data_IF_188037291266
#
_entry.id   IF_188037291266
#
_cell.length_a   1.000
_cell.length_b   1.000
_cell.length_c   1.000
_cell.angle_alpha   90.00
_cell.angle_beta   90.00
_cell.angle_gamma   90.00
#
_symmetry.space_group_name_H-M   'P 1'
#
loop_
_entity.id
_entity.type
_entity.pdbx_description
1 polymer ?
#
# COMPACT_ATOMS: atom_id res chain seq x y z
N UNK A 1 -12.72 -7.22 39.79
CA UNK A 1 -11.78 -5.63 39.78
C UNK A 1 -10.43 -6.29 38.94
N UNK A 2 -10.25 -7.68 38.76
CA UNK A 2 -9.14 -8.61 38.23
C UNK A 2 -9.76 -8.76 36.45
N UNK A 3 -10.32 -8.97 36.23
CA UNK A 3 -11.11 -9.11 34.46
C UNK A 3 -10.57 -8.08 33.76
N UNK A 4 -10.98 -7.41 34.15
CA UNK A 4 -10.32 -5.53 33.27
C UNK A 4 -8.89 -5.66 32.92
N UNK A 5 -8.63 -5.65 34.27
CA UNK A 5 -6.95 -4.90 34.30
C UNK A 5 -6.04 -6.54 33.63
N UNK A 6 -6.63 -8.35 33.66
CA UNK A 6 -6.07 -9.22 33.28
C UNK A 6 -6.14 -8.84 31.74
N UNK A 7 -7.44 -8.39 31.43
CA UNK A 7 -7.16 -8.26 29.55
C UNK A 7 -6.58 -7.31 29.17
N UNK A 8 -6.44 -6.06 29.52
CA UNK A 8 -5.57 -5.27 29.19
C UNK A 8 -4.40 -5.84 29.27
N UNK A 9 -3.84 -6.20 30.49
CA UNK A 9 -2.54 -6.67 30.44
C UNK A 9 -2.16 -7.84 29.32
N UNK A 10 -3.24 -8.80 29.35
CA UNK A 10 -2.77 -9.62 28.12
C UNK A 10 -2.80 -8.91 26.70
N UNK A 11 -3.88 -7.98 26.26
CA UNK A 11 -3.56 -7.27 25.37
C UNK A 11 -2.14 -6.57 25.33
N UNK A 12 -1.96 -6.18 26.34
CA UNK A 12 -0.46 -5.12 26.29
C UNK A 12 0.51 -6.77 25.83
N UNK A 13 0.92 -7.20 26.52
CA UNK A 13 1.86 -8.56 26.52
C UNK A 13 2.15 -8.66 24.47
N UNK A 14 0.51 -9.25 24.28
CA UNK A 14 0.63 -9.43 22.83
C UNK A 14 0.72 -8.55 22.20
N UNK A 15 0.54 -6.98 22.01
CA UNK A 15 1.41 -5.85 21.28
C UNK A 15 2.65 -5.62 21.78
N UNK A 16 3.19 -6.12 22.85
CA UNK A 16 4.68 -6.09 22.93
C UNK A 16 5.25 -7.41 22.37
N UNK A 17 5.05 -8.35 22.47
CA UNK A 17 5.42 -9.66 21.31
C UNK A 17 5.27 -9.38 19.91
N UNK A 18 4.49 -8.86 19.60
CA UNK A 18 4.01 -8.77 18.17
C UNK A 18 5.09 -7.68 18.09
N UNK A 19 5.31 -6.25 18.37
CA UNK A 19 6.33 -5.24 18.32
C UNK A 19 7.71 -5.96 18.29
N UNK A 20 8.07 -6.77 19.42
CA UNK A 20 9.53 -7.07 19.32
C UNK A 20 9.81 -7.78 18.16
N UNK A 21 8.70 -8.89 17.89
CA UNK A 21 9.08 -9.76 16.39
C UNK A 21 8.98 -8.66 15.41
N UNK A 22 8.59 -7.87 15.24
CA UNK A 22 8.40 -6.85 14.02
C UNK A 22 9.78 -6.03 14.22
N UNK A 23 10.04 -5.79 15.41
CA UNK A 23 11.45 -4.99 15.62
C UNK A 23 12.67 -5.66 15.13
N UNK A 24 12.47 -7.13 15.52
CA UNK A 24 14.16 -8.38 15.09
C UNK A 24 14.49 -7.82 13.69
N UNK A 25 15.56 -8.17 13.08
CA UNK A 25 16.19 -8.11 11.64
C UNK A 25 14.92 -9.48 11.32
N UNK A 26 13.99 -9.20 10.56
CA UNK A 26 13.51 -10.49 9.92
C UNK A 26 14.17 -10.63 8.70
N UNK A 27 14.33 -12.19 8.53
CA UNK A 27 14.58 -12.47 6.53
C UNK A 27 13.82 -11.98 5.84
N UNK A 28 14.34 -11.16 4.71
CA UNK A 28 13.19 -10.74 3.83
C UNK A 28 11.91 -11.43 2.97
N UNK A 29 11.75 -12.76 3.07
CA UNK A 29 10.66 -13.52 2.95
C UNK A 29 9.88 -12.91 3.71
N UNK A 30 9.74 -13.00 4.91
CA UNK A 30 9.20 -12.43 6.45
C UNK A 30 8.52 -11.58 6.17
N UNK A 31 9.22 -10.39 5.93
CA UNK A 31 8.91 -8.75 5.93
C UNK A 31 8.07 -8.99 5.01
N UNK A 32 8.35 -9.33 3.65
CA UNK A 32 7.19 -9.35 2.32
C UNK A 32 6.23 -10.04 2.82
N UNK A 33 6.25 -11.59 3.28
CA UNK A 33 4.75 -11.75 4.34
C UNK A 33 4.08 -10.89 5.24
N UNK A 34 4.48 -10.43 5.99
CA UNK A 34 4.23 -9.75 7.16
C UNK A 34 3.66 -8.23 6.23
N UNK A 35 4.22 -7.71 5.54
CA UNK A 35 3.89 -6.56 4.56
C UNK A 35 2.17 -6.38 3.70
N UNK A 36 2.27 -8.26 2.91
CA UNK A 36 1.09 -8.55 2.22
C UNK A 36 0.30 -8.82 3.06
N UNK A 37 0.29 -9.75 4.51
CA UNK A 37 -1.01 -9.98 5.62
C UNK A 37 -1.11 -8.75 5.92
N UNK A 38 -0.62 -7.36 6.33
CA UNK A 38 -0.98 -5.89 6.46
C UNK A 38 -1.67 -5.22 6.02
N UNK A 39 -1.38 -5.26 4.54
CA UNK A 39 -1.88 -4.59 3.73
C UNK A 39 -3.29 -5.17 3.24
N UNK A 40 -3.35 -6.37 3.27
CA UNK A 40 -4.86 -7.02 3.11
C UNK A 40 -5.95 -6.42 4.44
N UNK A 41 -5.23 -6.45 5.42
CA UNK A 41 -5.65 -6.31 6.46
C UNK A 41 -6.39 -4.88 6.51
N UNK A 42 -5.38 -3.74 5.94
CA UNK A 42 -5.75 -2.50 5.95
C UNK A 42 -6.58 -2.13 4.75
N UNK A 43 -6.70 -2.95 3.75
CA UNK A 43 -7.98 -2.77 2.26
C UNK A 43 -9.29 -2.40 2.87
N UNK A 44 -9.21 -3.42 3.59
CA UNK A 44 -10.88 -3.97 4.69
C UNK A 44 -10.86 -2.26 5.34
N UNK A 45 -12.30 -1.56 4.94
CA UNK A 45 -12.80 -0.41 5.39
C UNK A 45 -13.34 -0.67 6.62
N UNK A 46 -14.01 -1.92 6.84
CA UNK A 46 -14.51 -2.04 7.71
C UNK A 46 -13.51 -2.15 9.54
N UNK A 47 -11.57 -2.62 8.78
CA UNK A 47 -11.27 -3.34 10.10
C UNK A 47 -10.19 -1.48 10.42
N UNK A 48 -10.64 -0.49 9.33
CA UNK A 48 -9.73 0.48 10.14
C UNK A 48 -10.81 1.26 10.56
N UNK A 49 -12.06 1.53 10.77
CA UNK A 49 -12.87 1.89 11.65
C UNK A 49 -13.12 1.42 12.92
N UNK A 50 -13.06 -0.06 12.82
CA UNK A 50 -12.51 -0.95 14.02
C UNK A 50 -11.49 -0.10 15.11
N UNK A 51 -10.39 -0.37 14.06
CA UNK A 51 -8.86 0.49 14.66
C UNK A 51 -8.73 1.78 14.87
N UNK A 52 -9.71 2.85 14.33
CA UNK A 52 -9.79 4.27 14.57
C UNK A 52 -10.39 4.25 15.86
N UNK A 53 -11.58 3.66 16.15
CA UNK A 53 -12.90 3.68 17.38
C UNK A 53 -11.83 3.32 18.63
N UNK A 54 -11.16 1.65 18.19
CA UNK A 54 -10.20 1.32 19.50
C UNK A 54 -9.33 2.38 19.94
N UNK A 55 -8.47 3.22 18.99
CA UNK A 55 -7.18 3.67 19.04
C UNK A 55 -8.00 5.14 19.98
N UNK A 56 -9.23 5.48 19.80
CA UNK A 56 -9.79 6.51 20.62
C UNK A 56 -10.86 6.40 22.06
N UNK A 57 -11.00 4.72 21.98
CA UNK A 57 -11.54 4.69 23.35
C UNK A 57 -10.21 4.06 24.14
N UNK A 58 -9.01 3.81 24.04
CA UNK A 58 -7.84 3.15 24.74
C UNK A 58 -7.02 4.95 24.92
N UNK A 59 -7.59 6.23 24.23
CA UNK A 59 -6.82 7.09 24.44
C UNK A 59 -7.88 7.87 25.50
N UNK A 60 -9.16 7.52 25.12
CA UNK A 60 -10.03 7.54 25.99
C UNK A 60 -9.66 7.41 27.54
N UNK A 61 -9.90 5.98 27.83
CA UNK A 61 -9.44 5.56 29.20
C UNK A 61 -8.06 5.88 29.68
N UNK A 62 -6.99 6.00 28.35
CA UNK A 62 -5.88 6.83 29.04
C UNK A 62 -6.17 8.03 29.86
N UNK A 63 -6.69 8.73 28.76
CA UNK A 63 -6.89 10.46 29.48
C UNK A 63 -7.80 10.29 30.91
N UNK A 64 -8.93 9.46 30.81
CA UNK A 64 -9.48 9.38 32.15
C UNK A 64 -8.82 8.39 33.59
N UNK A 65 -7.99 7.89 33.42
CA UNK A 65 -6.92 7.04 33.91
C UNK A 65 -5.67 8.82 34.55
N UNK A 66 -5.26 8.80 33.84
CA UNK A 66 -4.50 10.17 34.08
C UNK A 66 -5.32 11.27 34.66
N UNK A 67 -6.22 11.90 34.61
CA UNK A 67 -6.92 12.89 35.22
C UNK A 67 -7.42 12.09 36.58
N UNK A 68 -7.50 10.76 37.29
CA UNK A 68 -7.84 10.51 38.51
C UNK A 68 -6.52 10.54 39.02
N UNK A 69 -5.70 9.60 38.24
CA UNK A 69 -4.00 9.14 38.92
C UNK A 69 -3.35 10.91 39.45
N UNK A 70 -3.99 11.94 39.09
CA UNK A 70 -3.34 12.91 38.95
C UNK A 70 -3.63 13.77 40.15
N UNK A 71 -4.50 13.11 40.98
CA UNK A 71 -5.64 13.56 42.11
C UNK A 71 -4.52 13.95 43.27
N UNK A 72 -4.26 15.31 43.99
CA UNK A 72 -2.97 14.97 44.76
C UNK A 72 -3.87 14.23 46.33
N UNK A 73 -2.93 13.60 46.99
CA UNK A 73 -3.32 13.15 48.53
C UNK A 73 -3.75 14.36 49.30
N UNK A 74 -4.48 15.03 50.06
CA UNK A 74 -4.12 15.72 51.07
C UNK A 74 -2.61 15.70 52.03
N UNK A 75 -2.35 16.89 51.97
CA UNK A 75 -1.07 17.14 52.39
C UNK A 75 -0.49 16.62 53.65
N UNK A 76 -1.87 16.79 54.63
CA UNK A 76 -1.90 16.26 56.53
C UNK A 76 -1.78 14.63 55.74
N UNK A 77 -0.91 13.79 56.38
CA UNK A 77 -0.46 12.57 56.79
C UNK A 77 -1.15 11.91 57.67
N UNK A 78 -2.12 12.92 58.59
CA UNK A 78 -2.94 11.95 59.04
C UNK A 78 -4.35 12.16 59.09
N UNK A 79 -4.51 12.81 57.42
CA UNK A 79 -6.04 12.90 56.78
C UNK A 79 -5.62 11.14 55.91
N UNK A 80 -4.34 10.86 55.28
CA UNK A 80 -4.29 10.03 54.65
C UNK A 80 -4.34 8.77 54.50
N UNK A 81 -5.55 8.05 54.58
CA UNK A 81 -6.02 6.80 54.91
C UNK A 81 -5.19 5.74 54.41
N UNK A 82 -5.06 4.66 54.03
CA UNK A 82 -4.13 3.34 53.80
C UNK A 82 -5.20 2.97 52.18
N UNK A 83 -6.40 3.05 52.39
CA UNK A 83 -7.31 3.16 50.83
C UNK A 83 -7.14 3.98 50.41
N UNK A 84 -6.87 5.23 50.64
CA UNK A 84 -6.35 6.68 49.32
C UNK A 84 -4.86 6.13 48.71
N UNK A 85 -4.27 5.97 49.09
CA UNK A 85 -2.69 5.10 49.09
C UNK A 85 -3.33 3.84 48.16
N UNK A 86 -4.04 2.52 48.22
CA UNK A 86 -3.96 1.73 47.56
C UNK A 86 -4.74 1.93 46.62
N UNK A 87 -5.73 3.14 46.21
CA UNK A 87 -6.48 4.01 45.35
C UNK A 87 -5.73 4.38 44.35
N UNK A 88 -4.51 5.33 44.79
CA UNK A 88 -3.46 5.93 43.98
C UNK A 88 -2.94 5.09 43.33
N UNK A 89 -2.06 4.02 43.74
CA UNK A 89 -1.44 3.25 43.36
C UNK A 89 -2.30 2.37 42.16
N UNK A 90 -3.68 1.87 42.30
CA UNK A 90 -4.50 1.61 41.26
C UNK A 90 -4.63 2.57 40.02
N UNK A 91 -5.00 3.50 40.11
CA UNK A 91 -4.91 4.76 38.98
C UNK A 91 -3.28 4.48 38.41
N UNK A 92 -2.28 4.67 39.02
CA UNK A 92 -0.86 4.95 38.67
C UNK A 92 -0.81 3.89 38.13
N UNK A 93 -1.20 2.20 38.56
CA UNK A 93 -0.67 1.41 37.45
C UNK A 93 -1.42 1.25 35.89
N UNK A 94 -2.69 1.85 35.89
CA UNK A 94 -4.02 2.05 34.79
C UNK A 94 -3.16 2.88 34.04
N UNK A 95 -3.05 3.88 34.14
CA UNK A 95 -1.94 5.03 33.65
C UNK A 95 -1.02 4.30 33.13
N UNK A 96 0.11 3.59 33.48
CA UNK A 96 1.38 2.89 32.72
C UNK A 96 0.42 1.54 31.81
N UNK A 97 -0.31 0.87 32.26
CA UNK A 97 -0.98 -0.38 31.03
C UNK A 97 -1.58 0.87 29.69
N UNK A 98 -2.45 1.45 30.06
CA UNK A 98 -3.16 2.30 29.08
C UNK A 98 -2.50 2.89 28.51
N UNK A 99 -1.14 3.36 28.78
CA UNK A 99 -0.32 4.66 28.17
C UNK A 99 0.70 3.79 27.70
N UNK A 100 0.76 2.26 27.57
CA UNK A 100 1.50 1.70 26.55
C UNK A 100 0.43 1.13 25.57
N UNK A 101 -0.33 0.31 25.81
CA UNK A 101 -0.98 -0.15 24.71
C UNK A 101 -1.49 1.20 23.71
N UNK A 102 -1.38 2.50 24.19
CA UNK A 102 -1.70 3.40 23.12
C UNK A 102 -0.38 4.09 22.53
N UNK A 103 1.06 3.37 23.13
CA UNK A 103 2.18 3.75 22.68
C UNK A 103 2.88 2.94 21.67
N UNK A 104 2.26 1.52 22.28
CA UNK A 104 2.27 0.06 21.05
C UNK A 104 1.55 0.28 19.86
N UNK A 105 0.28 0.42 20.27
CA UNK A 105 -0.47 1.02 18.80
C UNK A 105 -0.29 2.08 17.82
N UNK A 106 0.51 3.14 18.82
CA UNK A 106 0.58 3.99 17.53
C UNK A 106 2.40 3.26 16.48
N UNK A 107 3.26 2.42 17.49
CA UNK A 107 4.50 2.24 17.01
C UNK A 107 4.34 1.16 15.85
N UNK A 108 3.23 0.20 15.94
CA UNK A 108 2.91 -0.78 15.15
C UNK A 108 3.40 -0.05 13.77
N UNK A 109 1.98 0.63 13.36
CA UNK A 109 1.83 0.97 12.11
C UNK A 109 3.02 2.06 11.48
N UNK A 110 3.72 2.48 12.78
CA UNK A 110 5.16 2.94 12.03
C UNK A 110 6.28 2.12 11.51
N UNK A 111 6.32 0.82 12.31
CA UNK A 111 7.46 0.16 12.21
C UNK A 111 6.83 -0.68 10.96
N UNK A 112 5.18 -0.93 10.61
CA UNK A 112 4.75 -1.09 9.26
C UNK A 112 5.54 -0.67 8.13
N UNK A 113 4.79 0.81 8.51
CA UNK A 113 5.83 1.79 7.29
C UNK A 113 7.28 1.90 6.63
N UNK A 114 7.86 1.46 7.90
CA UNK A 114 9.53 1.44 7.83
C UNK A 114 9.63 -0.35 7.24
N UNK A 115 9.19 -1.71 7.56
CA UNK A 115 9.45 -2.64 6.87
C UNK A 115 9.00 -2.51 5.61
N UNK A 116 7.73 -1.75 4.86
CA UNK A 116 7.49 -1.52 3.48
C UNK A 116 8.61 -1.24 2.84
N UNK A 117 8.82 0.54 3.41
CA UNK A 117 9.91 1.08 2.58
C UNK A 117 11.19 -0.34 2.30
N UNK A 118 11.76 -0.92 3.34
CA UNK A 118 12.85 -1.69 3.82
C UNK A 118 12.72 -2.68 2.12
N UNK A 119 11.29 -3.38 2.19
CA UNK A 119 11.22 -4.63 1.44
C UNK A 119 11.18 -3.70 0.02
N UNK A 120 10.60 -2.62 0.16
CA UNK A 120 10.72 -1.59 -1.72
C UNK A 120 12.15 -1.55 -2.08
N UNK A 121 12.79 -1.20 -0.91
CA UNK A 121 14.39 -1.20 -1.42
C UNK A 121 14.76 -2.57 -1.53
N UNK A 122 15.18 -3.35 -1.27
CA UNK A 122 15.54 -4.35 -1.28
C UNK A 122 15.21 -5.43 -2.32
N UNK A 123 13.69 -5.32 -2.89
CA UNK A 123 13.24 -5.73 -3.93
C UNK A 123 14.02 -4.93 -5.55
N UNK A 124 13.81 -3.93 -5.61
CA UNK A 124 14.65 -2.82 -6.55
C UNK A 124 16.14 -2.85 -6.28
N UNK A 125 16.84 -3.05 -5.16
CA UNK A 125 18.14 -3.53 -5.55
C UNK A 125 18.26 -4.91 -6.40
N UNK A 126 17.41 -6.00 -6.26
CA UNK A 126 17.35 -7.31 -6.51
C UNK A 126 17.22 -7.21 -8.32
N UNK A 127 15.95 -6.18 -7.96
CA UNK A 127 15.59 -6.61 -9.60
C UNK A 127 17.20 -5.78 -10.52
N UNK A 128 18.10 -4.46 -10.10
CA UNK A 128 18.44 -3.36 -10.50
C UNK A 128 19.87 -4.53 -10.54
N UNK A 129 20.63 -5.74 -9.54
CA UNK A 129 21.20 -6.73 -9.75
C UNK A 129 21.18 -7.56 -10.97
N UNK A 130 19.96 -8.43 -10.76
CA UNK A 130 19.19 -9.23 -11.34
C UNK A 130 19.01 -8.86 -13.09
N UNK A 131 19.23 -7.44 -13.33
CA UNK A 131 18.88 -6.94 -14.79
C UNK A 131 20.86 -6.75 -14.80
N UNK A 132 21.66 -6.90 -14.10
CA UNK A 132 22.70 -6.11 -14.18
C UNK A 132 23.91 -7.74 -14.88
N UNK A 133 23.19 -8.82 -14.04
CA UNK A 133 23.62 -10.00 -14.22
C UNK A 133 22.72 -10.42 -15.71
N UNK A 134 21.44 -10.20 -16.07
CA UNK A 134 20.88 -10.92 -17.36
C UNK A 134 21.35 -9.96 -18.31
N UNK A 135 21.69 -8.72 -18.03
CA UNK A 135 22.42 -8.04 -19.32
C UNK A 135 24.33 -8.70 -19.91
N UNK A 136 24.56 -9.31 -18.51
CA UNK A 136 25.71 -10.08 -18.85
C UNK A 136 25.76 -11.36 -19.18
N UNK A 137 25.05 -11.92 -19.13
CA UNK A 137 24.50 -13.05 -19.61
C UNK A 137 23.82 -13.12 -20.98
N UNK A 138 22.92 -12.43 -20.98
CA UNK A 138 22.19 -12.39 -22.56
C UNK A 138 23.25 -11.41 -23.49
N UNK A 139 24.34 -10.82 -23.29
CA UNK A 139 25.22 -10.08 -24.15
C UNK A 139 26.06 -10.97 -24.96
N UNK A 140 27.03 -12.15 -24.13
CA UNK A 140 27.41 -13.59 -24.66
C UNK A 140 26.67 -14.35 -25.80
N UNK A 141 25.03 -14.40 -25.28
CA UNK A 141 24.43 -15.65 -25.82
C UNK A 141 23.05 -15.37 -26.73
N UNK A 142 22.72 -13.94 -26.39
CA UNK A 142 21.78 -13.71 -27.30
C UNK A 142 21.77 -12.63 -28.56
N UNK A 143 22.80 -12.04 -28.23
CA UNK A 143 23.62 -10.86 -29.07
C UNK A 143 23.28 -11.36 -30.62
N UNK A 144 23.94 -13.00 -31.33
CA UNK A 144 23.76 -13.63 -32.44
C UNK A 144 22.55 -13.88 -33.05
N UNK A 145 21.99 -14.25 -32.34
CA UNK A 145 20.01 -15.14 -32.61
C UNK A 145 19.09 -13.97 -32.67
N UNK A 146 19.21 -13.16 -31.72
CA UNK A 146 17.83 -12.24 -31.91
C UNK A 146 17.64 -11.38 -32.86
N UNK A 147 19.25 -10.80 -33.19
CA UNK A 147 19.15 -9.65 -34.38
C UNK A 147 18.90 -10.09 -35.61
N UNK A 148 19.37 -11.26 -35.77
CA UNK A 148 18.64 -12.01 -36.98
C UNK A 148 17.01 -11.94 -37.20
N UNK A 149 16.54 -11.93 -35.97
CA UNK A 149 14.64 -12.66 -35.95
C UNK A 149 14.37 -11.10 -35.97
N UNK A 150 14.59 -10.56 -35.13
CA UNK A 150 13.81 -9.18 -35.01
C UNK A 150 14.16 -8.05 -36.49
N UNK A 151 15.26 -8.39 -37.26
CA UNK A 151 15.29 -7.76 -38.27
C UNK A 151 14.51 -7.91 -39.15
N UNK A 152 14.57 -9.46 -39.45
CA UNK A 152 13.51 -9.97 -39.93
C UNK A 152 12.09 -9.89 -40.51
N UNK A 153 11.45 -9.89 -38.79
CA UNK A 153 10.22 -9.57 -38.43
C UNK A 153 9.85 -7.97 -38.66
N UNK A 154 10.95 -7.16 -38.58
CA UNK A 154 10.13 -5.88 -38.95
C UNK A 154 10.88 -5.14 -40.50
N UNK A 155 11.15 -6.55 -41.21
CA UNK A 155 11.35 -6.14 -42.52
C UNK A 155 10.09 -6.34 -43.00
N UNK A 156 9.59 -7.48 -42.88
CA UNK A 156 8.24 -8.08 -42.83
C UNK A 156 6.72 -7.08 -42.40
N UNK A 157 6.80 -6.40 -41.30
CA UNK A 157 6.12 -5.37 -40.78
C UNK A 157 5.80 -4.30 -41.96
N UNK A 158 7.27 -3.92 -41.99
CA UNK A 158 7.14 -2.73 -42.89
C UNK A 158 6.87 -2.88 -44.56
N UNK A 159 7.23 -4.06 -44.77
CA UNK A 159 6.35 -4.67 -46.28
C UNK A 159 4.69 -4.13 -45.94
N UNK A 160 4.23 -5.16 -44.81
CA UNK A 160 2.59 -5.05 -44.62
C UNK A 160 2.18 -4.19 -44.12
N UNK A 161 2.94 -2.62 -43.73
CA UNK A 161 2.61 -1.62 -43.47
C UNK A 161 2.22 -0.76 -44.57
N UNK A 162 3.16 -0.78 -45.53
CA UNK A 162 3.49 -0.31 -46.70
C UNK A 162 2.13 -0.90 -48.06
N UNK A 163 1.79 -2.22 -47.49
CA UNK A 163 0.99 -2.92 -48.56
C UNK A 163 -0.51 -2.33 -48.31
N UNK A 164 -0.83 -2.03 -46.82
CA UNK A 164 -1.93 -1.23 -46.52
C UNK A 164 -2.18 0.06 -46.70
N UNK A 165 -1.24 1.09 -46.93
CA UNK A 165 -0.62 2.60 -46.99
C UNK A 165 -1.47 2.26 -48.38
N UNK A 166 -0.81 1.72 -49.73
CA UNK A 166 -1.22 1.49 -50.73
C UNK A 166 -2.95 0.84 -50.84
N UNK A 167 -3.41 -0.28 -50.37
CA UNK A 167 -4.50 -0.32 -50.50
C UNK A 167 -5.44 0.58 -49.90
N UNK A 168 -5.27 1.79 -48.46
CA UNK A 168 -5.64 2.53 -48.25
C UNK A 168 -5.60 3.78 -49.27
N UNK A 169 -4.54 3.85 -49.59
CA UNK A 169 -4.86 5.10 -51.45
C UNK A 169 -5.25 4.96 -52.30
N UNK A 170 -5.59 3.18 -52.78
CA UNK A 170 -6.22 3.16 -53.79
C UNK A 170 -7.74 3.06 -53.38
N UNK A 171 -8.12 3.07 -52.29
CA UNK A 171 -9.80 2.89 -51.91
C UNK A 171 -9.96 4.36 -51.23
N UNK A 172 -9.29 5.22 -51.03
CA UNK A 172 -9.26 6.61 -51.37
C UNK A 172 -9.27 7.43 -52.35
N UNK A 173 -9.28 6.80 -53.43
CA UNK A 173 -9.33 7.25 -54.98
C UNK A 173 -10.38 6.69 -55.18
N UNK A 174 -10.39 5.66 -54.92
CA UNK A 174 -12.37 4.76 -55.48
C UNK A 174 -13.51 6.00 -54.90
N UNK A 175 -13.13 6.27 -53.58
CA UNK A 175 -14.45 7.05 -52.99
C UNK A 175 -14.56 8.52 -53.28
N UNK A 176 -12.85 9.30 -54.03
CA UNK A 176 -12.96 10.56 -54.60
C UNK A 176 -13.91 10.10 -55.83
N UNK A 177 -13.35 9.31 -56.64
CA UNK A 177 -13.98 8.94 -58.16
C UNK A 177 -15.65 8.76 -57.91
N UNK A 178 -16.27 8.06 -56.91
CA UNK A 178 -17.27 7.79 -56.30
C UNK A 178 -18.49 9.44 -56.07
N UNK A 179 -17.59 10.20 -55.44
CA UNK A 179 -18.28 11.33 -55.24
C UNK A 179 -18.03 12.13 -56.38
N UNK A 180 -17.16 12.34 -57.02
CA UNK A 180 -17.23 13.10 -58.12
C UNK A 180 -18.34 12.16 -59.24
N UNK A 181 -18.56 11.17 -59.19
CA UNK A 181 -19.28 10.86 -60.14
C UNK A 181 -21.20 11.15 -59.67
N UNK A 182 -21.43 10.87 -58.12
CA UNK A 182 -22.34 11.09 -56.99
C UNK A 182 -22.71 12.76 -57.34
N UNK A 183 -21.53 13.98 -57.23
CA UNK A 183 -21.47 15.12 -57.71
C UNK A 183 -21.93 15.68 -59.36
N UNK A 184 -21.21 14.94 -60.15
CA UNK A 184 -21.75 15.03 -61.88
C UNK A 184 -22.87 14.78 -61.93
N UNK A 185 -23.45 13.52 -60.98
CA UNK A 185 -25.31 12.95 -61.15
C UNK A 185 -26.13 14.13 -60.84
N UNK A 186 -25.86 14.38 -59.90
CA UNK A 186 -26.05 15.73 -59.02
C UNK A 186 -26.54 17.08 -59.95
N UNK A 187 -25.33 17.52 -60.52
CA UNK A 187 -25.43 18.68 -60.93
C UNK A 187 -25.94 18.93 -62.46
N UNK A 188 -26.35 17.30 -63.10
CA UNK A 188 -26.89 17.09 -64.51
C UNK A 188 -28.35 17.15 -64.17
N UNK A 189 -28.86 16.97 -62.79
CA UNK A 189 -30.67 17.03 -62.63
C UNK A 189 -30.93 17.99 -62.03
N UNK A 190 -29.61 19.08 -61.69
CA UNK A 190 -30.04 20.74 -61.18
C UNK A 190 -30.63 21.57 -62.96
N UNK A 191 -29.63 20.69 -63.70
CA UNK A 191 -29.39 22.16 -64.89
C UNK A 191 -30.49 21.40 -65.89
N UNK A 192 -31.68 21.04 -65.19
CA UNK A 192 -33.22 20.85 -66.66
C UNK A 192 -34.04 21.19 -65.70
N UNK A 193 -33.85 21.98 -64.59
CA UNK A 193 -35.71 22.44 -63.65
C UNK A 193 -35.15 23.82 -63.91
N UNK A 194 -34.58 24.73 -64.79
CA UNK A 194 -35.06 25.73 -64.53
C UNK A 194 -35.03 26.67 -66.42
#
# INVERSE_FOLDING_TARGET
>A
MSLYLTLLFLLLVTEMAILFVLLMPLPHMVRKRIGYMYNNLKASSQMKTVLVVFSILVSSLFADSMKRGARPLPLDRNLVTPDMLATKAYHQRNIYISGFILYFGLCIPIVMGVIAKLVKYEDTLKIQSGVAERTAENDKTENLRVDKTLLAELKEKRASLLALQKQLDNKNAFIDKQLDKENGTKTASEKKNE
#
